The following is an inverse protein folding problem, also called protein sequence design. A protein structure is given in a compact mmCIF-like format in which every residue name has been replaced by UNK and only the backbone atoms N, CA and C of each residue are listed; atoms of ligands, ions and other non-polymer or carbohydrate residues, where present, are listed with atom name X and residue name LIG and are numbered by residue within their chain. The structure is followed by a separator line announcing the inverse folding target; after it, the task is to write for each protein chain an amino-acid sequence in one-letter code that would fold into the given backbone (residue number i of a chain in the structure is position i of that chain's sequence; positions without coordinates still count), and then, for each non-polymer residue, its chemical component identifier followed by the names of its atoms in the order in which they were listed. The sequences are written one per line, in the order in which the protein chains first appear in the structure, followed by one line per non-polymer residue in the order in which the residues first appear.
data_IF_915626363967
#
_entry.id   IF_915626363967
#
_cell.length_a   1.000
_cell.length_b   1.000
_cell.length_c   1.000
_cell.angle_alpha   90.00
_cell.angle_beta   90.00
_cell.angle_gamma   90.00
#
_symmetry.space_group_name_H-M   'P 1'
#
loop_
_entity.id
_entity.type
_entity.pdbx_description
1 polymer ?
#
# COMPACT_ATOMS: atom_id res chain seq x y z
N UNK A 1 2.63 -14.28 3.48
CA UNK A 1 3.52 -12.70 3.69
C UNK A 1 2.95 -11.56 4.46
N UNK A 2 2.14 -11.28 3.16
CA UNK A 2 1.52 -10.08 3.42
C UNK A 2 0.23 -9.36 4.59
N UNK A 3 -0.68 -10.88 4.69
CA UNK A 3 -0.98 -11.00 6.08
C UNK A 3 -0.27 -10.45 7.46
N UNK A 4 0.84 -10.92 7.44
CA UNK A 4 1.55 -10.51 8.93
C UNK A 4 1.75 -9.35 9.09
N UNK A 5 1.99 -8.73 7.45
CA UNK A 5 2.63 -7.01 7.34
C UNK A 5 1.19 -6.34 7.94
N UNK A 6 0.34 -6.38 7.30
CA UNK A 6 -1.00 -6.18 7.12
C UNK A 6 -1.77 -6.04 8.57
N UNK A 7 -1.82 -7.51 8.90
CA UNK A 7 -2.31 -7.32 10.31
C UNK A 7 -1.46 -6.92 11.69
N UNK A 8 -0.09 -7.64 11.20
CA UNK A 8 1.32 -6.73 12.18
C UNK A 8 0.59 -5.20 12.50
N UNK A 9 0.30 -4.38 11.32
CA UNK A 9 0.09 -2.79 10.97
C UNK A 9 -1.36 -2.95 11.90
N UNK A 10 -1.74 -3.61 11.60
CA UNK A 10 -3.68 -2.98 11.98
C UNK A 10 -3.61 -3.28 13.48
N UNK A 11 -2.88 -4.32 13.80
CA UNK A 11 -2.98 -4.61 15.65
C UNK A 11 -2.25 -3.40 16.43
N UNK A 12 -1.01 -2.85 15.58
CA UNK A 12 -0.22 -2.05 16.36
C UNK A 12 -0.75 -0.71 16.23
N UNK A 13 -1.04 -0.41 14.81
CA UNK A 13 -2.31 1.19 15.14
C UNK A 13 -3.21 0.89 16.22
N UNK A 14 -4.29 -0.06 16.35
CA UNK A 14 -4.93 -0.45 17.17
C UNK A 14 -4.51 -0.17 18.60
N UNK A 15 -3.15 -0.64 19.00
CA UNK A 15 -2.85 -0.37 20.15
C UNK A 15 -1.79 0.87 20.73
N UNK A 16 -1.85 1.70 19.35
CA UNK A 16 -1.46 2.99 19.62
C UNK A 16 0.44 2.85 19.67
N UNK A 17 0.84 1.56 18.64
CA UNK A 17 2.60 1.23 18.48
C UNK A 17 3.03 0.89 17.30
N UNK A 18 3.86 1.57 17.50
CA UNK A 18 4.80 1.68 16.02
C UNK A 18 5.10 -0.24 15.44
N UNK A 19 4.99 -0.48 14.51
CA UNK A 19 5.13 -0.99 13.79
C UNK A 19 6.47 -1.38 12.39
N UNK A 20 7.44 -1.74 12.72
CA UNK A 20 8.40 -1.53 11.85
C UNK A 20 9.06 -3.19 11.24
N UNK A 21 8.52 -3.68 10.28
CA UNK A 21 8.93 -4.73 9.43
C UNK A 21 10.04 -4.60 8.89
N UNK A 22 10.52 -5.53 8.25
CA UNK A 22 11.72 -5.74 7.73
C UNK A 22 11.94 -5.16 6.24
N UNK A 23 12.38 -3.84 5.62
CA UNK A 23 12.08 -3.15 4.35
C UNK A 23 12.14 -4.50 3.46
N UNK A 24 12.55 -5.07 3.45
CA UNK A 24 13.01 -6.01 2.37
C UNK A 24 11.65 -6.99 2.51
N UNK A 25 10.79 -7.74 3.27
CA UNK A 25 9.38 -8.19 3.58
C UNK A 25 8.68 -7.14 2.97
N UNK A 26 8.29 -5.90 3.21
CA UNK A 26 7.50 -5.18 2.83
C UNK A 26 7.63 -5.40 1.29
N UNK A 27 8.96 -4.92 1.11
CA UNK A 27 8.91 -4.78 -0.96
C UNK A 27 8.54 -6.30 -1.48
N UNK A 28 8.61 -7.22 -0.77
CA UNK A 28 8.22 -7.95 -1.27
C UNK A 28 6.94 -8.48 -1.69
N UNK A 29 6.04 -8.16 -0.77
CA UNK A 29 5.01 -7.74 -0.34
C UNK A 29 4.18 -6.60 -1.43
N UNK A 30 4.44 -5.88 -1.74
CA UNK A 30 4.22 -4.43 -2.89
C UNK A 30 4.56 -5.07 -4.00
N UNK A 31 5.79 -6.08 -4.26
CA UNK A 31 5.73 -6.28 -5.61
C UNK A 31 4.77 -7.47 -5.93
N UNK A 32 4.16 -7.95 -4.74
CA UNK A 32 3.45 -9.05 -4.88
C UNK A 32 1.67 -8.95 -5.22
N UNK A 33 1.34 -7.67 -4.45
CA UNK A 33 0.08 -6.83 -4.71
C UNK A 33 0.00 -6.40 -5.88
N UNK A 34 0.97 -5.54 -6.03
CA UNK A 34 1.76 -5.20 -7.71
C UNK A 34 1.21 -5.66 -8.82
N UNK A 35 1.38 -7.21 -8.54
CA UNK A 35 1.53 -8.20 -9.71
C UNK A 35 -0.03 -8.77 -10.01
N UNK A 36 -0.77 -8.92 -9.01
CA UNK A 36 -1.83 -9.64 -9.52
C UNK A 36 -3.03 -9.27 -8.49
N UNK A 37 -4.27 -9.47 -8.29
CA UNK A 37 -5.19 -10.49 -7.23
C UNK A 37 -4.97 -11.34 -6.22
N UNK A 38 -5.01 -11.47 -5.42
CA UNK A 38 -5.44 -12.69 -4.57
C UNK A 38 -6.20 -12.42 -4.02
N UNK A 39 -6.00 -12.38 -2.34
CA UNK A 39 -6.84 -12.00 -1.03
C UNK A 39 -7.66 -10.96 -1.33
N UNK A 40 -7.27 -9.85 -2.05
CA UNK A 40 -7.75 -8.61 -2.35
C UNK A 40 -7.45 -8.47 -3.42
N UNK A 41 -8.42 -7.14 -4.19
CA UNK A 41 -8.38 -6.53 -5.20
C UNK A 41 -6.81 -5.56 -5.10
N UNK A 42 -6.08 -6.26 -4.84
CA UNK A 42 -4.95 -5.54 -4.86
C UNK A 42 -4.56 -4.73 -5.79
N UNK A 43 -4.05 -5.51 -6.71
CA UNK A 43 -3.58 -4.89 -8.31
C UNK A 43 -4.73 -4.34 -8.89
N UNK A 44 -5.80 -5.10 -8.98
CA UNK A 44 -7.02 -3.78 -9.79
C UNK A 44 -7.12 -2.88 -8.86
N UNK A 45 -7.14 -2.53 -8.10
CA UNK A 45 -6.86 -0.91 -7.37
C UNK A 45 -6.06 0.12 -7.65
N UNK A 46 -5.22 -0.64 -7.99
CA UNK A 46 -3.56 0.60 -8.63
C UNK A 46 -3.45 0.12 -10.43
N UNK A 47 -4.57 -0.13 -11.40
CA UNK A 47 -4.48 -0.15 -12.53
C UNK A 47 -4.41 1.08 -12.92
N UNK A 48 -4.68 1.85 -12.53
CA UNK A 48 -5.44 3.59 -13.14
C UNK A 48 -4.23 4.55 -12.62
N UNK A 49 -3.48 3.97 -12.13
CA UNK A 49 -2.12 5.07 -10.93
C UNK A 49 -0.90 4.42 -10.69
N UNK A 50 0.17 5.53 -10.25
CA UNK A 50 1.22 4.73 -10.07
C UNK A 50 1.44 4.61 -8.24
N UNK A 51 2.09 3.80 -8.22
CA UNK A 51 2.68 3.93 -6.73
C UNK A 51 3.84 3.84 -6.57
N UNK A 52 4.61 5.05 -5.58
CA UNK A 52 5.56 5.54 -5.43
C UNK A 52 6.28 5.07 -4.43
N UNK A 53 7.08 5.15 -4.08
CA UNK A 53 7.55 4.68 -2.53
C UNK A 53 8.75 5.86 -2.34
N UNK A 54 8.67 6.51 -1.04
CA UNK A 54 9.36 7.39 -0.43
C UNK A 54 10.58 7.09 -0.22
N UNK A 55 10.50 5.81 0.38
CA UNK A 55 11.83 5.26 1.42
C UNK A 55 12.41 3.86 0.85
N UNK A 56 11.59 3.66 -0.65
CA UNK A 56 12.35 2.30 -0.82
C UNK A 56 12.55 2.61 -2.86
N UNK A 57 13.38 2.14 -3.60
CA UNK A 57 13.29 2.27 -4.86
C UNK A 57 12.45 1.10 -5.61
N UNK A 58 10.98 1.82 -5.35
CA UNK A 58 9.70 0.76 -5.64
C UNK A 58 8.74 1.59 -6.45
N UNK A 59 8.17 1.94 -7.68
CA UNK A 59 6.98 2.08 -8.15
C UNK A 59 6.07 0.83 -8.74
N UNK A 60 5.18 1.10 -9.20
CA UNK A 60 4.46 0.21 -9.99
C UNK A 60 3.24 0.77 -10.46
N UNK A 61 2.60 0.22 -11.71
CA UNK A 61 1.22 0.88 -12.13
C UNK A 61 1.62 1.90 -13.23
N UNK A 62 0.64 2.13 -13.71
CA UNK A 62 0.46 3.71 -14.44
C UNK A 62 -0.33 5.20 -14.29
N UNK A 63 -0.20 5.97 -14.35
CA UNK A 63 -0.97 7.08 -14.67
C UNK A 63 -0.35 7.69 -13.41
N UNK A 64 -1.32 8.74 -12.80
CA UNK A 64 -1.01 9.75 -11.60
C UNK A 64 -0.82 9.04 -10.77
N UNK A 65 0.49 9.88 -10.13
CA UNK A 65 1.42 9.39 -8.76
C UNK A 65 0.92 9.12 -7.27
N UNK A 66 0.81 8.42 -6.83
CA UNK A 66 0.55 8.57 -5.51
C UNK A 66 2.04 7.56 -4.19
N UNK A 67 2.42 8.92 -3.63
CA UNK A 67 3.61 8.79 -2.84
C UNK A 67 3.29 8.32 -1.53
N UNK A 68 4.16 8.09 -0.72
CA UNK A 68 4.03 7.39 0.44
C UNK A 68 5.43 6.45 1.03
N UNK A 69 5.39 6.48 2.26
CA UNK A 69 6.27 5.15 2.90
C UNK A 69 5.54 3.53 1.93
N UNK A 70 6.42 3.01 1.89
CA UNK A 70 6.40 1.82 1.30
C UNK A 70 5.10 0.81 2.01
N UNK A 71 5.22 1.01 3.35
CA UNK A 71 4.47 -0.03 4.31
C UNK A 71 3.07 0.99 3.89
N UNK A 72 2.41 2.13 4.16
CA UNK A 72 1.72 2.99 4.03
C UNK A 72 0.92 2.58 2.21
N UNK A 73 1.39 2.89 0.91
CA UNK A 73 0.91 2.14 0.21
C UNK A 73 0.50 0.46 -0.10
N UNK A 74 1.49 -0.58 0.90
CA UNK A 74 0.61 -1.86 0.74
C UNK A 74 -0.29 -1.40 2.03
N UNK A 75 -0.23 -1.26 2.46
CA UNK A 75 -1.82 -1.11 3.54
C UNK A 75 -2.62 -0.20 2.86
N UNK A 76 -2.52 0.44 1.66
CA UNK A 76 -3.63 0.87 0.82
C UNK A 76 -4.09 -0.08 -0.50
N UNK A 77 -2.95 -0.56 -0.68
CA UNK A 77 -2.91 -1.63 -1.99
C UNK A 77 -3.85 -2.58 -0.75
N UNK A 78 -3.78 -3.20 0.39
CA UNK A 78 -4.50 -3.67 0.87
C UNK A 78 -6.08 -3.00 1.51
N UNK A 79 -6.40 -2.23 1.09
CA UNK A 79 -7.48 -1.59 1.05
C UNK A 79 -7.93 -0.94 2.54
N UNK A 80 -7.09 -0.57 2.98
CA UNK A 80 -7.21 0.17 4.54
C UNK A 80 -7.18 2.00 4.40
N UNK A 81 -8.03 1.91 4.41
CA UNK A 81 -8.59 3.57 4.23
C UNK A 81 -7.94 4.61 5.43
N UNK A 82 -7.31 3.96 6.25
CA UNK A 82 -6.43 4.72 7.11
C UNK A 82 -5.10 5.22 6.91
N UNK A 83 -4.62 4.50 5.66
CA UNK A 83 -3.11 4.88 5.16
C UNK A 83 -3.05 5.78 4.42
N UNK A 84 -4.44 5.92 4.04
CA UNK A 84 -4.64 7.23 2.82
C UNK A 84 -4.46 8.60 3.47
N UNK A 85 -3.94 8.95 4.67
CA UNK A 85 -3.94 9.97 5.44
C UNK A 85 -2.29 10.43 5.16
N UNK A 86 -1.29 9.06 5.25
CA UNK A 86 -0.12 9.23 5.03
C UNK A 86 0.47 9.79 3.84
N UNK A 87 -0.59 9.26 2.95
CA UNK A 87 -0.63 9.30 1.40
C UNK A 87 -0.22 10.43 0.46
N UNK A 88 0.01 10.95 -0.59
CA UNK A 88 0.24 12.10 -1.36
C UNK A 88 0.04 12.06 -2.40
N UNK A 89 0.00 13.10 -3.65
CA UNK A 89 -0.17 12.55 -5.26
C UNK A 89 -1.16 12.79 -5.43
N UNK A 90 -1.35 13.00 -7.18
CA UNK A 90 -2.58 13.24 -7.86
C UNK A 90 -3.23 11.83 -8.29
N UNK A 91 -2.88 10.75 -7.94
CA UNK A 91 -3.83 9.83 -8.03
C UNK A 91 -4.16 9.03 -6.69
N UNK A 92 -4.38 9.82 -5.40
CA UNK A 92 -4.89 9.69 -4.49
C UNK A 92 -6.64 9.50 -4.57
N UNK A 93 -6.99 10.33 -5.33
CA UNK A 93 -8.59 10.78 -5.54
C UNK A 93 -9.24 9.21 -6.23
N UNK A 94 -8.64 8.93 -7.38
CA UNK A 94 -8.65 7.26 -7.69
C UNK A 94 -8.47 6.44 -7.12
N UNK A 95 -7.57 6.25 -6.03
CA UNK A 95 -7.11 5.10 -5.25
C UNK A 95 -8.45 5.48 -4.55
N UNK A 96 -8.65 6.03 -3.58
CA UNK A 96 -10.00 6.55 -3.05
C UNK A 96 -10.96 5.82 -3.46
N UNK A 97 -11.59 6.03 -4.78
CA UNK A 97 -12.53 5.45 -5.20
C UNK A 97 -12.48 4.20 -5.85
N UNK A 98 -11.72 3.51 -5.82
CA UNK A 98 -11.22 2.47 -6.07
C UNK A 98 -11.45 1.26 -5.15
N UNK A 99 -11.70 2.50 -3.70
CA UNK A 99 -11.67 1.46 -2.24
C UNK A 99 -13.02 1.18 -1.77
N UNK A 100 -14.08 1.30 -2.57
CA UNK A 100 -15.61 1.77 -2.44
C UNK A 100 -16.18 0.31 -2.33
#
# INVERSE_FOLDING_TARGET
MGEVIVHGQDIARALGRKFNPAPEAVLLVAEFFSSKDFAVNSRSMIKSISIVADDQDFTAGCGPAVHGELLDLVMAMAGRKQSLQSLSGPGLSKLTAAMA
#
